data_IF_560160708217
#
_entry.id   IF_560160708217
#
_cell.length_a   1.000
_cell.length_b   1.000
_cell.length_c   1.000
_cell.angle_alpha   90.00
_cell.angle_beta   90.00
_cell.angle_gamma   90.00
#
_symmetry.space_group_name_H-M   'P 1'
#
loop_
_entity.id
_entity.type
_entity.pdbx_description
1 polymer ?
#
# COMPACT_ATOMS: atom_id res chain seq x y z
N UNK A 1 2.35 -13.76 -20.04
CA UNK A 1 2.05 -12.46 -20.16
C UNK A 1 1.70 -12.19 -18.73
N UNK A 2 3.38 -11.39 -17.85
CA UNK A 2 3.23 -11.29 -16.95
C UNK A 2 2.04 -9.90 -16.73
N UNK A 3 1.34 -9.86 -15.86
CA UNK A 3 0.41 -9.00 -15.43
C UNK A 3 1.15 -7.92 -14.47
N UNK A 4 1.11 -6.77 -15.24
CA UNK A 4 1.94 -5.57 -14.11
C UNK A 4 0.81 -5.69 -12.97
N UNK A 5 0.91 -6.32 -12.24
CA UNK A 5 -0.09 -6.50 -11.03
C UNK A 5 0.76 -5.53 -9.93
N UNK A 6 0.45 -5.20 -8.83
CA UNK A 6 0.46 -4.75 -7.92
C UNK A 6 1.36 -5.62 -7.02
N UNK A 7 2.57 -5.49 -6.18
CA UNK A 7 3.35 -6.65 -5.81
C UNK A 7 2.97 -6.11 -4.35
N UNK A 8 2.20 -7.04 -3.61
CA UNK A 8 2.31 -6.94 -2.17
C UNK A 8 3.47 -7.87 -1.39
N UNK A 9 4.82 -7.01 -0.40
CA UNK A 9 5.38 -7.91 0.00
C UNK A 9 5.23 -8.37 1.19
N UNK A 10 6.02 -9.70 1.91
CA UNK A 10 5.88 -10.25 2.56
C UNK A 10 5.99 -9.73 3.72
N UNK A 11 6.49 -8.66 4.38
CA UNK A 11 6.23 -7.72 5.25
C UNK A 11 4.57 -7.34 5.42
N UNK A 12 4.64 -6.60 4.44
CA UNK A 12 3.03 -5.83 4.92
C UNK A 12 1.87 -6.95 4.94
N UNK A 13 2.09 -8.01 4.16
CA UNK A 13 1.48 -9.43 4.01
C UNK A 13 1.43 -9.73 5.25
N UNK A 14 2.88 -9.64 6.67
CA UNK A 14 2.60 -10.24 7.73
C UNK A 14 2.25 -8.58 8.54
N UNK A 15 2.27 -7.95 8.75
CA UNK A 15 1.40 -6.97 9.67
C UNK A 15 0.04 -7.08 9.31
N UNK A 16 -0.74 -7.28 7.88
CA UNK A 16 -1.95 -7.64 8.01
C UNK A 16 -2.49 -8.91 8.75
N UNK A 17 -1.43 -9.91 8.90
CA UNK A 17 -1.61 -11.46 9.39
C UNK A 17 -1.38 -10.69 10.47
N UNK A 18 -0.96 -10.07 11.38
CA UNK A 18 -0.76 -9.63 12.86
C UNK A 18 -1.86 -9.12 12.77
N UNK A 19 -2.60 -8.05 12.24
CA UNK A 19 -3.46 -7.57 12.90
C UNK A 19 -5.09 -8.22 12.48
N UNK A 20 -5.04 -9.50 11.62
CA UNK A 20 -5.97 -10.41 11.38
C UNK A 20 -6.11 -11.29 12.42
N UNK A 21 -5.11 -11.63 13.13
CA UNK A 21 -4.99 -12.08 14.33
C UNK A 21 -5.29 -11.79 15.49
N UNK A 22 -4.56 -10.47 15.97
CA UNK A 22 -4.40 -9.81 16.85
C UNK A 22 -6.80 -9.44 16.99
N UNK A 23 -7.42 -9.10 16.01
CA UNK A 23 -8.41 -8.49 16.30
C UNK A 23 -9.43 -10.78 16.06
N UNK A 24 -8.77 -11.42 15.70
CA UNK A 24 -9.39 -12.47 16.00
C UNK A 24 -10.23 -12.28 14.46
N UNK A 25 -10.05 -12.33 13.58
CA UNK A 25 -11.20 -12.28 12.12
C UNK A 25 -10.30 -11.85 11.07
N UNK A 26 -10.23 -13.45 10.33
CA UNK A 26 -9.53 -14.22 9.22
C UNK A 26 -10.55 -13.38 8.08
N UNK A 27 -11.66 -12.81 8.35
CA UNK A 27 -12.04 -12.39 6.99
C UNK A 27 -11.72 -10.92 6.64
N UNK A 28 -10.77 -10.53 7.41
CA UNK A 28 -10.48 -9.16 7.35
C UNK A 28 -9.58 -8.86 6.27
N UNK A 29 -9.65 -8.29 5.50
CA UNK A 29 -8.71 -8.00 4.41
C UNK A 29 -8.09 -6.70 4.15
N UNK A 30 -6.66 -6.32 3.46
CA UNK A 30 -6.30 -5.09 3.55
C UNK A 30 -6.72 -3.91 2.20
N UNK A 31 -7.31 -2.83 2.62
CA UNK A 31 -7.48 -2.00 1.42
C UNK A 31 -6.76 -0.98 1.39
N UNK A 32 -6.51 -1.10 0.10
CA UNK A 32 -5.07 0.03 0.12
C UNK A 32 -6.18 1.13 -0.83
N UNK A 33 -5.63 2.33 -0.83
CA UNK A 33 -6.51 3.94 -1.55
C UNK A 33 -5.40 4.83 -1.27
N UNK A 34 -5.61 5.94 -2.03
CA UNK A 34 -4.50 7.08 -2.40
C UNK A 34 -4.88 7.70 -1.32
N UNK A 35 -4.55 8.71 -0.60
CA UNK A 35 -4.92 9.93 -0.07
C UNK A 35 -4.41 10.68 -0.88
N UNK A 36 -4.46 12.27 -1.07
CA UNK A 36 -3.61 13.48 -1.36
C UNK A 36 -3.37 14.10 0.20
N UNK A 37 -1.88 13.64 0.26
CA UNK A 37 -1.09 14.63 1.59
C UNK A 37 -0.82 15.75 1.37
N UNK A 38 -1.39 16.65 1.59
CA UNK A 38 -0.75 17.84 1.67
C UNK A 38 0.13 18.10 0.58
N UNK A 39 0.31 19.70 0.23
CA UNK A 39 1.18 20.32 -0.53
C UNK A 39 2.31 19.96 -1.17
N UNK A 40 3.08 18.59 -0.99
CA UNK A 40 3.71 18.02 -1.88
C UNK A 40 4.12 16.36 -1.41
N UNK A 41 2.90 15.83 -1.74
CA UNK A 41 3.34 14.37 -1.38
C UNK A 41 1.67 13.79 -1.88
N UNK A 42 1.96 12.20 -2.53
CA UNK A 42 0.82 11.47 -2.23
C UNK A 42 1.19 10.87 -0.81
N UNK A 43 0.50 10.27 -0.27
CA UNK A 43 0.14 9.53 0.72
C UNK A 43 -0.70 8.43 0.53
N UNK A 44 -0.43 6.86 1.09
CA UNK A 44 -1.20 5.59 1.02
C UNK A 44 -2.25 5.44 1.70
N UNK A 45 -3.26 5.66 2.30
CA UNK A 45 -3.85 4.33 3.05
C UNK A 45 -4.24 3.64 3.11
N UNK A 46 -4.44 2.55 4.25
CA UNK A 46 -4.70 1.34 4.93
C UNK A 46 -5.64 1.39 5.51
N UNK A 47 -6.66 0.80 5.13
CA UNK A 47 -7.74 0.30 5.91
C UNK A 47 -8.23 -1.08 6.03
N UNK A 48 -8.91 -1.77 6.97
CA UNK A 48 -9.36 -3.15 7.02
C UNK A 48 -10.71 -3.60 6.31
N UNK A 49 -11.46 -4.03 5.44
CA UNK A 49 -12.37 -4.09 4.77
C UNK A 49 -12.56 -5.85 5.11
N UNK A 50 -14.04 -6.01 5.34
CA UNK A 50 -14.55 -7.12 5.38
C UNK A 50 -15.18 -7.77 3.94
N UNK A 51 -15.31 -7.15 3.23
CA UNK A 51 -15.92 -7.28 2.05
C UNK A 51 -15.52 -6.55 0.77
N UNK A 52 -15.34 -6.87 -0.16
CA UNK A 52 -14.72 -6.19 -1.25
C UNK A 52 -15.88 -5.92 -2.54
N UNK A 53 -15.59 -4.76 -2.70
CA UNK A 53 -16.66 -4.31 -3.70
C UNK A 53 -16.40 -4.40 -5.24
N UNK A 54 -17.19 -4.39 -6.10
CA UNK A 54 -17.53 -5.25 -7.31
C UNK A 54 -16.27 -4.32 -8.24
N UNK A 55 -16.15 -2.67 -7.24
CA UNK A 55 -15.30 -2.31 -8.68
C UNK A 55 -13.48 -2.07 -7.61
N UNK A 56 -13.38 -2.87 -6.54
CA UNK A 56 -12.19 -3.38 -5.89
C UNK A 56 -11.70 -4.48 -6.88
N UNK A 57 -9.80 -4.54 -7.03
CA UNK A 57 -9.17 -5.24 -7.77
C UNK A 57 -8.38 -6.17 -6.63
N UNK A 58 -8.97 -7.73 -6.19
CA UNK A 58 -8.42 -8.19 -5.08
C UNK A 58 -7.22 -8.77 -5.34
N UNK A 59 -6.23 -8.95 -4.77
CA UNK A 59 -4.38 -9.20 -4.77
C UNK A 59 -4.26 -10.37 -3.86
N UNK A 60 -4.16 -11.68 -4.04
CA UNK A 60 -4.01 -12.42 -2.90
C UNK A 60 -2.32 -12.40 -2.74
N UNK A 61 -2.21 -12.59 -1.76
CA UNK A 61 -0.43 -12.82 -1.21
C UNK A 61 -0.51 -13.75 -0.32
N UNK A 62 0.11 -14.90 -0.54
CA UNK A 62 -0.53 -15.84 0.75
C UNK A 62 -1.88 -16.05 1.20
N UNK A 63 -2.07 -16.23 2.92
CA UNK A 63 -3.36 -15.73 3.64
C UNK A 63 -3.91 -14.82 3.10
N UNK A 64 -3.22 -14.05 2.70
CA UNK A 64 -3.42 -12.52 2.73
C UNK A 64 -4.56 -11.74 1.69
N UNK A 65 -5.67 -11.07 1.09
CA UNK A 65 -6.64 -10.30 0.31
C UNK A 65 -5.62 -9.35 0.68
N UNK A 66 -5.52 -8.58 -0.32
CA UNK A 66 -5.43 -7.02 -0.50
C UNK A 66 -6.62 -6.40 -1.37
N UNK A 67 -7.18 -5.41 -0.97
CA UNK A 67 -8.17 -4.49 -1.92
C UNK A 67 -7.64 -3.44 -2.53
N UNK A 68 -8.23 -3.13 -3.78
CA UNK A 68 -7.97 -1.76 -4.37
C UNK A 68 -8.77 -1.65 -5.02
N UNK A 69 -9.02 -0.20 -4.82
CA UNK A 69 -10.12 0.63 -5.82
C UNK A 69 -9.85 0.59 -7.02
N UNK A 70 -10.71 0.49 -7.57
CA UNK A 70 -10.23 1.05 -9.23
C UNK A 70 -9.54 2.54 -9.73
N UNK A 71 -9.91 3.41 -9.02
CA UNK A 71 -9.05 4.58 -9.01
C UNK A 71 -8.01 4.90 -8.22
N UNK A 72 -7.15 4.09 -6.86
CA UNK A 72 -6.49 3.75 -6.89
C UNK A 72 -5.44 2.79 -7.74
N UNK A 73 -5.76 1.71 -7.72
CA UNK A 73 -5.20 1.02 -8.88
C UNK A 73 -4.22 1.48 -9.86
N UNK A 74 -4.93 2.35 -10.81
CA UNK A 74 -4.04 2.82 -11.74
C UNK A 74 -2.76 3.58 -11.11
N UNK A 75 -2.84 4.20 -10.08
CA UNK A 75 -1.39 4.92 -9.76
C UNK A 75 -0.77 4.13 -8.20
N UNK A 76 -1.47 2.87 -8.63
CA UNK A 76 -0.61 1.82 -7.97
C UNK A 76 0.19 0.63 -8.88
N UNK A 77 -0.52 0.78 -10.20
CA UNK A 77 -0.17 -0.65 -11.03
C UNK A 77 1.09 -0.56 -11.29
N UNK A 78 1.59 -1.50 -11.04
CA UNK A 78 3.39 -1.99 -11.31
C UNK A 78 4.19 -1.71 -10.18
N UNK A 79 3.32 -0.73 -8.94
CA UNK A 79 3.69 -0.20 -7.65
C UNK A 79 4.14 -1.79 -6.84
N UNK A 80 5.12 -1.57 -6.07
CA UNK A 80 5.45 -2.67 -4.45
C UNK A 80 4.72 -1.88 -3.20
N UNK A 81 3.90 -2.88 -2.80
CA UNK A 81 3.64 -2.05 -1.53
C UNK A 81 4.70 -2.84 -0.51
N UNK A 82 5.32 -2.28 0.40
CA UNK A 82 5.97 -2.75 1.30
C UNK A 82 5.81 -1.86 2.94
N UNK A 83 6.04 -2.16 3.77
CA UNK A 83 5.78 -2.46 4.87
C UNK A 83 6.90 -2.27 6.04
N UNK A 84 7.62 -1.17 6.78
CA UNK A 84 8.99 -0.40 7.34
C UNK A 84 8.44 0.24 8.64
N UNK A 85 8.80 -1.27 10.30
CA UNK A 85 9.05 -0.93 10.84
C UNK A 85 10.19 -0.39 11.62
N UNK A 86 10.47 0.77 12.17
CA UNK A 86 11.73 0.87 12.52
C UNK A 86 11.53 1.94 13.76
N UNK A 87 12.44 2.48 14.62
CA UNK A 87 12.36 3.84 15.78
C UNK A 87 11.43 4.54 15.28
N UNK A 88 11.46 5.26 13.86
CA UNK A 88 10.69 6.45 13.82
C UNK A 88 9.01 5.88 13.87
N UNK A 89 8.91 4.78 14.04
CA UNK A 89 7.28 3.96 13.85
C UNK A 89 7.16 3.17 12.45
N UNK A 90 5.69 2.79 12.88
CA UNK A 90 5.68 1.45 11.89
C UNK A 90 4.63 2.22 10.85
N UNK A 91 5.00 1.87 9.53
CA UNK A 91 4.46 3.31 8.12
C UNK A 91 4.34 1.70 7.02
N UNK A 92 3.58 1.90 5.95
CA UNK A 92 3.53 1.34 4.85
C UNK A 92 4.55 2.18 4.08
N UNK A 93 4.91 1.69 2.81
CA UNK A 93 5.42 2.37 2.07
C UNK A 93 4.91 1.53 0.68
N UNK A 94 4.79 2.47 -0.08
CA UNK A 94 4.61 2.06 -1.70
C UNK A 94 5.21 2.93 -2.66
N UNK A 95 6.23 1.83 -3.19
CA UNK A 95 7.13 2.18 -4.60
C UNK A 95 6.50 2.10 -5.77
N UNK A 96 5.71 3.15 -6.29
CA UNK A 96 5.60 3.62 -7.19
C UNK A 96 6.78 3.87 -8.23
N UNK A 97 7.08 3.01 -9.44
CA UNK A 97 7.81 3.48 -10.45
C UNK A 97 7.71 4.60 -11.48
N UNK A 98 6.16 4.69 -11.40
CA UNK A 98 5.28 5.50 -12.06
C UNK A 98 5.04 7.06 -11.43
N UNK A 99 5.61 6.80 -9.90
CA UNK A 99 5.26 7.99 -8.96
C UNK A 99 6.73 8.76 -9.35
N UNK A 100 6.85 9.37 -10.22
CA UNK A 100 7.71 10.46 -10.21
C UNK A 100 7.67 11.24 -9.29
N UNK A 101 7.93 11.09 -7.47
CA UNK A 101 8.27 12.40 -7.06
C UNK A 101 9.29 13.12 -7.56
N UNK A 102 8.92 14.12 -7.97
CA UNK A 102 10.02 15.10 -8.08
C UNK A 102 9.53 15.93 -7.10
N UNK A 103 10.87 15.68 -6.04
CA UNK A 103 11.26 16.28 -4.51
C UNK A 103 11.87 17.37 -5.63
N UNK A 104 11.88 18.14 -6.32
CA UNK A 104 12.42 19.12 -6.97
C UNK A 104 12.68 20.45 -6.28
N UNK A 105 12.89 20.16 -5.07
CA UNK A 105 13.69 20.91 -3.94
C UNK A 105 14.69 20.86 -3.50
N UNK A 106 15.71 20.47 -4.02
CA UNK A 106 17.00 21.27 -4.41
C UNK A 106 17.57 22.13 -3.07
N UNK A 107 17.55 21.30 -1.77
CA UNK A 107 18.70 21.44 -0.73
C UNK A 107 19.56 20.39 -0.41
N UNK A 108 20.44 20.24 -1.30
CA UNK A 108 21.68 19.68 -1.26
C UNK A 108 22.35 20.76 0.20
N UNK A 109 22.38 20.30 0.80
CA UNK A 109 23.86 20.62 1.81
C UNK A 109 24.11 22.43 1.93
N UNK A 110 23.55 22.64 2.73
CA UNK A 110 24.75 24.07 3.50
C UNK A 110 25.97 23.60 3.70
N UNK A 111 27.15 24.56 2.42
CA UNK A 111 28.17 24.82 2.91
C UNK A 111 28.10 25.48 4.22
#
# INVERSE_FOLDING_TARGET
>A
MNAQALVLTDNAANKVRQLRDSEGNQDLMLRVYVTGGGCSGFSYGFNFAESQNEDDAEFVNGDVKMLVDSLSYQYLVGSVVDYVEGLEGSRFVVQNPNATTTCGCGSSFSI
#
